data_IF_693386105147
#
_entry.id   IF_693386105147
#
_cell.length_a   1.000
_cell.length_b   1.000
_cell.length_c   1.000
_cell.angle_alpha   90.00
_cell.angle_beta   90.00
_cell.angle_gamma   90.00
#
_symmetry.space_group_name_H-M   'P 1'
#
loop_
_entity.id
_entity.type
_entity.pdbx_description
1 polymer ?
#
# COMPACT_ATOMS: atom_id res chain seq x y z
N UNK A 1 13.95 5.79 8.01
CA UNK A 1 14.37 4.67 7.14
C UNK A 1 12.70 3.89 6.84
N UNK A 2 12.44 4.66 5.01
CA UNK A 2 11.83 4.18 4.47
C UNK A 2 11.33 3.42 3.38
N UNK A 3 10.92 2.07 2.74
CA UNK A 3 10.91 1.58 1.41
C UNK A 3 9.33 1.71 1.36
N UNK A 4 9.28 2.64 0.04
CA UNK A 4 7.83 2.48 -0.64
C UNK A 4 8.03 1.96 -2.10
N UNK A 5 7.08 1.06 -2.61
CA UNK A 5 6.54 0.20 -3.38
C UNK A 5 5.40 0.79 -3.72
N UNK A 6 6.20 1.59 -5.10
CA UNK A 6 4.77 2.20 -6.14
C UNK A 6 4.54 1.17 -7.25
N UNK A 7 3.52 0.72 -6.80
CA UNK A 7 2.91 -0.20 -7.76
C UNK A 7 1.77 0.41 -8.95
N UNK A 8 1.53 1.36 -9.25
CA UNK A 8 0.81 2.40 -10.10
C UNK A 8 -0.11 4.03 -9.34
N UNK A 9 0.37 4.77 -10.04
CA UNK A 9 0.91 5.06 -11.76
C UNK A 9 2.33 5.18 -12.00
N UNK A 10 3.32 5.75 -11.68
CA UNK A 10 4.33 5.81 -11.50
C UNK A 10 4.92 4.27 -10.92
N UNK A 11 5.16 3.15 -11.04
CA UNK A 11 5.83 2.25 -10.79
C UNK A 11 7.10 1.95 -10.55
N UNK A 12 7.35 1.65 -9.36
CA UNK A 12 8.78 2.08 -8.80
C UNK A 12 9.34 1.96 -7.25
N UNK A 13 10.28 2.27 -6.94
CA UNK A 13 10.97 1.62 -5.35
C UNK A 13 11.63 2.66 -4.96
N UNK A 14 11.41 3.57 -3.68
CA UNK A 14 12.07 4.75 -3.41
C UNK A 14 12.79 4.01 -1.51
N UNK A 15 13.79 3.76 -1.55
CA UNK A 15 14.80 3.72 -0.36
C UNK A 15 14.66 5.07 0.32
N UNK A 16 14.44 5.86 1.16
CA UNK A 16 14.72 6.51 2.35
C UNK A 16 15.65 6.33 3.90
N UNK A 17 16.87 6.69 3.39
CA UNK A 17 17.39 6.41 4.38
C UNK A 17 18.21 7.71 5.31
N UNK A 18 18.72 7.49 6.07
CA UNK A 18 19.94 8.62 6.55
C UNK A 18 21.49 8.54 6.68
N UNK A 19 22.50 9.54 5.85
CA UNK A 19 22.99 9.69 5.26
C UNK A 19 24.21 10.71 5.82
N UNK A 20 25.58 9.68 6.75
CA UNK A 20 26.19 10.99 7.20
C UNK A 20 26.78 11.86 5.97
N UNK A 21 26.68 13.34 6.08
CA UNK A 21 27.06 14.64 4.98
C UNK A 21 28.95 14.56 5.13
N UNK A 22 29.51 13.84 4.82
CA UNK A 22 30.73 13.63 4.61
C UNK A 22 31.37 15.01 4.52
N UNK A 23 31.49 15.96 5.43
CA UNK A 23 32.38 17.37 5.65
C UNK A 23 32.16 17.53 6.60
N UNK A 24 32.85 18.12 8.02
CA UNK A 24 32.68 19.24 9.14
C UNK A 24 32.71 18.52 10.11
N UNK A 25 33.22 18.75 11.44
CA UNK A 25 33.47 18.00 12.77
C UNK A 25 31.92 17.98 13.73
N UNK A 26 30.86 18.11 13.09
CA UNK A 26 29.59 17.35 13.15
C UNK A 26 28.56 16.55 12.39
N UNK A 27 28.52 15.29 12.47
CA UNK A 27 28.15 14.26 11.92
C UNK A 27 26.60 14.49 11.35
N UNK A 28 26.28 15.64 10.95
CA UNK A 28 24.94 15.57 10.76
C UNK A 28 24.55 14.38 9.63
N UNK A 29 23.20 13.71 10.13
CA UNK A 29 22.98 12.76 9.49
C UNK A 29 22.09 13.77 8.71
N UNK A 30 22.11 13.34 7.02
CA UNK A 30 20.82 13.76 6.19
C UNK A 30 20.02 13.18 5.59
N UNK A 31 19.27 13.28 5.35
CA UNK A 31 17.76 12.81 4.37
C UNK A 31 18.29 11.99 2.95
N UNK A 32 18.48 10.77 2.71
CA UNK A 32 18.53 10.86 1.24
C UNK A 32 17.86 9.92 0.39
N UNK A 33 17.51 9.68 -0.47
CA UNK A 33 16.50 8.87 -1.02
C UNK A 33 17.35 7.93 -2.47
N UNK A 34 17.26 7.02 -2.29
CA UNK A 34 17.50 5.78 -3.64
C UNK A 34 15.77 5.85 -4.39
N UNK A 35 15.85 6.35 -5.42
CA UNK A 35 14.35 5.93 -6.69
C UNK A 35 15.09 5.24 -7.97
N UNK A 36 13.97 4.21 -7.99
CA UNK A 36 14.41 3.43 -9.36
C UNK A 36 13.00 3.66 -9.60
N UNK A 37 13.13 4.19 -11.07
CA UNK A 37 11.91 4.67 -11.80
C UNK A 37 12.02 3.42 -13.16
N UNK A 38 10.94 2.65 -13.06
CA UNK A 38 10.35 1.10 -13.98
C UNK A 38 10.43 1.51 -15.34
N UNK A 39 9.83 2.74 -15.87
CA UNK A 39 9.70 3.43 -16.73
C UNK A 39 10.84 3.87 -17.67
N UNK A 40 12.11 4.49 -16.56
CA UNK A 40 12.97 4.53 -17.04
C UNK A 40 13.75 4.02 -17.11
N UNK A 41 14.13 2.83 -16.17
CA UNK A 41 14.99 1.73 -15.81
C UNK A 41 14.55 0.38 -16.99
N UNK A 42 13.47 0.29 -17.82
CA UNK A 42 12.77 -1.07 -18.16
C UNK A 42 12.63 -0.49 -19.70
N UNK A 43 13.25 -0.54 -20.73
CA UNK A 43 12.75 -0.17 -22.18
C UNK A 43 11.36 -0.89 -22.81
N UNK A 44 11.03 -1.92 -21.84
CA UNK A 44 10.14 -2.83 -23.05
C UNK A 44 8.76 -2.65 -22.45
N UNK A 45 7.95 -2.98 -23.54
CA UNK A 45 6.13 -2.74 -23.24
C UNK A 45 6.08 -3.58 -21.99
N UNK A 46 5.72 -3.07 -21.11
CA UNK A 46 4.92 -4.05 -19.88
C UNK A 46 3.65 -4.88 -20.36
N UNK A 47 3.78 -5.92 -19.86
CA UNK A 47 2.69 -6.95 -20.17
C UNK A 47 1.24 -6.76 -19.34
N UNK A 48 -0.12 -6.33 -19.82
CA UNK A 48 -0.73 -6.26 -18.83
C UNK A 48 -1.07 -6.61 -17.53
N UNK A 49 -1.97 -6.16 -16.71
CA UNK A 49 -2.62 -7.44 -15.57
C UNK A 49 -2.98 -8.77 -16.12
N UNK A 50 -4.01 -8.59 -16.71
CA UNK A 50 -4.70 -9.62 -17.29
C UNK A 50 -3.87 -10.57 -18.61
N UNK A 51 -2.43 -10.17 -19.32
CA UNK A 51 -2.31 -10.83 -19.82
C UNK A 51 -1.43 -11.33 -19.42
N UNK A 52 -0.55 -11.07 -18.42
CA UNK A 52 -0.33 -11.66 -17.65
C UNK A 52 -0.56 -12.88 -16.79
N UNK A 53 -1.51 -12.71 -16.23
CA UNK A 53 -2.22 -13.74 -15.71
C UNK A 53 -2.77 -14.97 -16.83
N UNK A 54 -3.50 -14.46 -17.97
CA UNK A 54 -3.76 -15.60 -19.08
C UNK A 54 -2.29 -16.18 -19.67
N UNK A 55 -1.24 -15.75 -19.56
CA UNK A 55 -0.27 -16.50 -19.97
C UNK A 55 0.19 -17.97 -18.83
N UNK A 56 0.01 -17.13 -17.65
CA UNK A 56 0.15 -17.59 -16.62
C UNK A 56 -0.30 -18.93 -16.31
N UNK A 57 -1.70 -18.73 -16.70
CA UNK A 57 -3.05 -19.47 -16.51
C UNK A 57 -2.78 -20.87 -18.05
N UNK A 58 -2.20 -20.26 -19.32
CA UNK A 58 -2.22 -21.19 -20.19
C UNK A 58 -0.13 -22.31 -19.71
N UNK A 59 0.60 -21.46 -19.56
CA UNK A 59 1.63 -21.90 -18.78
C UNK A 59 1.98 -23.04 -17.75
N UNK A 60 0.47 -23.23 -16.88
CA UNK A 60 0.30 -23.88 -16.06
C UNK A 60 0.74 -23.66 -14.18
N UNK A 61 1.23 -22.18 -14.31
CA UNK A 61 1.20 -21.92 -13.22
C UNK A 61 0.33 -20.96 -12.46
N UNK A 62 0.33 -21.43 -11.20
CA UNK A 62 -1.02 -20.85 -10.62
C UNK A 62 -0.48 -20.09 -9.33
N UNK A 63 1.03 -19.18 -9.23
CA UNK A 63 1.58 -18.46 -8.28
C UNK A 63 0.85 -17.17 -8.21
N UNK A 64 0.49 -16.70 -9.42
CA UNK A 64 -0.80 -15.20 -9.32
C UNK A 64 -2.32 -15.63 -9.02
N UNK A 65 -2.21 -16.59 -8.38
CA UNK A 65 -3.73 -17.09 -8.19
C UNK A 65 -4.28 -17.27 -6.94
N UNK A 66 -5.11 -16.69 -6.07
CA UNK A 66 -5.28 -16.82 -5.07
C UNK A 66 -6.02 -18.32 -4.96
N UNK A 67 -5.13 -19.18 -3.91
CA UNK A 67 -5.96 -20.36 -3.15
C UNK A 67 -7.10 -20.44 -2.88
N UNK A 68 -7.78 -21.28 -2.53
CA UNK A 68 -9.10 -21.64 -2.42
C UNK A 68 -8.75 -21.86 -0.77
N UNK A 69 -7.87 -22.19 -0.22
CA UNK A 69 -7.75 -21.83 1.41
C UNK A 69 -7.05 -20.74 1.74
N UNK A 70 -6.47 -19.55 1.51
CA UNK A 70 -6.74 -18.29 1.14
C UNK A 70 -7.58 -17.66 1.48
N UNK A 71 -8.56 -18.22 0.27
CA UNK A 71 -9.84 -17.18 0.09
C UNK A 71 -10.76 -17.35 1.39
N UNK A 72 -10.74 -18.45 1.64
CA UNK A 72 -11.38 -18.93 2.96
C UNK A 72 -10.56 -17.75 4.19
N UNK A 73 -9.80 -18.38 4.44
CA UNK A 73 -8.93 -17.46 5.53
C UNK A 73 -9.05 -15.64 5.30
N UNK A 74 -8.96 -14.87 4.53
CA UNK A 74 -9.48 -14.13 3.94
C UNK A 74 -11.07 -13.70 4.32
N UNK A 75 -12.45 -14.48 3.84
CA UNK A 75 -13.52 -14.59 3.91
C UNK A 75 -13.26 -14.27 5.57
N UNK A 76 -13.23 -14.84 6.70
CA UNK A 76 -12.53 -15.71 8.05
C UNK A 76 -12.74 -13.89 8.48
N UNK A 77 -11.48 -13.49 7.85
CA UNK A 77 -11.03 -12.05 8.54
C UNK A 77 -12.46 -11.13 8.27
N UNK A 78 -12.72 -10.59 7.02
CA UNK A 78 -14.28 -9.81 6.27
C UNK A 78 -15.60 -10.12 7.21
N UNK A 79 -15.68 -11.15 6.65
CA UNK A 79 -17.30 -11.66 7.07
C UNK A 79 -17.86 -10.73 8.53
N UNK A 80 -16.94 -11.32 9.53
CA UNK A 80 -17.02 -10.76 10.82
C UNK A 80 -17.41 -9.16 10.72
N UNK A 81 -17.22 -8.64 10.00
CA UNK A 81 -17.11 -7.17 10.37
C UNK A 81 -18.42 -6.77 9.05
N UNK A 82 -18.87 -7.60 7.97
CA UNK A 82 -19.75 -7.14 7.25
C UNK A 82 -20.86 -7.30 8.05
N UNK A 83 -20.95 -8.21 8.87
CA UNK A 83 -22.29 -8.95 9.67
C UNK A 83 -22.74 -8.41 10.53
N UNK A 84 -21.63 -7.15 11.51
CA UNK A 84 -21.47 -6.59 12.24
C UNK A 84 -22.41 -5.54 11.87
N UNK A 85 -21.79 -4.95 10.44
CA UNK A 85 -22.90 -3.55 9.82
C UNK A 85 -24.06 -3.84 9.21
N UNK A 86 -24.51 -5.58 9.00
CA UNK A 86 -25.82 -5.96 8.58
C UNK A 86 -26.64 -5.78 9.59
N UNK A 87 -26.44 -5.92 10.90
CA UNK A 87 -27.13 -6.39 12.35
C UNK A 87 -27.50 -4.91 12.81
N UNK A 88 -26.74 -4.25 13.27
CA UNK A 88 -26.33 -2.85 13.65
C UNK A 88 -26.81 -1.90 12.15
N UNK A 89 -28.36 -1.72 12.28
CA UNK A 89 -28.93 -0.99 12.07
C UNK A 89 -28.74 0.40 12.50
N UNK A 90 -27.89 0.94 13.13
CA UNK A 90 -27.34 2.41 13.68
C UNK A 90 -26.19 2.72 12.62
N UNK A 91 -26.83 3.74 12.12
CA UNK A 91 -26.02 4.53 11.14
C UNK A 91 -24.81 5.04 11.50
N UNK A 92 -25.22 5.60 13.33
CA UNK A 92 -24.12 6.35 14.24
C UNK A 92 -22.29 5.11 13.77
N UNK A 93 -23.03 3.66 13.93
CA UNK A 93 -21.53 3.53 13.63
C UNK A 93 -21.27 2.71 12.60
N UNK A 94 -21.74 3.37 11.55
CA UNK A 94 -21.42 3.18 9.50
C UNK A 94 -20.31 3.67 9.58
N UNK A 95 -20.09 3.14 8.25
CA UNK A 95 -18.71 4.63 7.54
C UNK A 95 -19.03 6.18 7.65
N UNK A 96 -18.06 6.80 8.23
CA UNK A 96 -17.89 7.89 8.29
C UNK A 96 -18.12 8.73 7.26
N UNK A 97 -18.71 9.77 7.10
CA UNK A 97 -18.80 10.71 5.97
C UNK A 97 -17.14 11.53 5.90
N UNK A 98 -16.58 11.65 4.82
CA UNK A 98 -15.77 12.83 4.56
C UNK A 98 -15.66 13.68 3.02
N UNK A 99 -14.94 15.16 2.97
CA UNK A 99 -15.20 15.63 1.76
C UNK A 99 -14.48 15.01 0.55
N UNK A 100 -15.01 14.81 -0.33
CA UNK A 100 -14.65 14.39 -2.02
C UNK A 100 -13.30 15.09 -1.97
N UNK A 101 -12.07 14.14 -2.53
CA UNK A 101 -11.09 14.84 -2.18
C UNK A 101 -10.07 14.77 -1.40
N UNK A 102 -10.73 14.47 -0.13
CA UNK A 102 -9.69 13.91 1.14
C UNK A 102 -9.55 12.51 0.78
N UNK A 103 -8.46 12.88 2.12
CA UNK A 103 -7.96 10.88 1.99
C UNK A 103 -8.83 10.14 3.41
N UNK A 104 -9.83 10.53 3.74
CA UNK A 104 -10.88 9.78 4.60
C UNK A 104 -11.54 10.90 5.51
N UNK A 105 -11.93 9.90 6.64
CA UNK A 105 -12.41 10.86 7.97
C UNK A 105 -11.15 10.43 8.97
N UNK A 106 -11.15 11.97 9.91
CA UNK A 106 -10.06 12.08 11.20
C UNK A 106 -10.02 10.99 11.94
N UNK A 107 -10.87 10.35 12.25
CA UNK A 107 -10.72 8.51 12.43
C UNK A 107 -9.77 7.81 12.01
N UNK A 108 -9.84 8.05 10.23
CA UNK A 108 -8.56 6.95 9.92
C UNK A 108 -7.18 7.09 10.74
N UNK A 109 -6.68 8.73 10.45
CA UNK A 109 -5.75 9.34 11.02
C UNK A 109 -5.55 8.67 12.31
N UNK A 110 -6.63 8.88 13.49
CA UNK A 110 -6.45 8.51 14.63
C UNK A 110 -6.32 7.02 15.12
N UNK A 111 -6.66 5.99 14.23
CA UNK A 111 -6.48 4.55 14.32
C UNK A 111 -5.17 4.26 14.32
N UNK A 112 -4.26 5.17 13.39
CA UNK A 112 -3.15 4.49 12.97
C UNK A 112 -2.48 5.30 14.07
N UNK A 113 -2.80 6.20 14.17
CA UNK A 113 -1.53 7.28 15.38
C UNK A 113 -1.28 6.90 16.69
N UNK A 114 -3.26 5.87 17.02
CA UNK A 114 -3.09 5.22 18.44
C UNK A 114 -1.63 4.14 18.44
N UNK A 115 -0.98 3.81 17.27
CA UNK A 115 -0.22 2.70 17.00
C UNK A 115 1.51 3.42 16.63
N UNK A 116 1.34 4.70 16.87
CA UNK A 116 2.46 5.62 17.00
C UNK A 116 3.15 5.88 15.27
N UNK A 117 1.74 5.56 14.15
CA UNK A 117 2.11 5.39 12.79
C UNK A 117 1.06 6.92 12.38
N UNK A 118 1.49 7.29 11.35
CA UNK A 118 0.94 8.14 10.05
C UNK A 118 0.58 7.98 9.08
N UNK A 119 -0.29 8.41 8.37
CA UNK A 119 -0.33 8.00 6.51
C UNK A 119 1.14 8.86 6.23
N UNK A 120 1.43 8.26 5.00
CA UNK A 120 2.57 8.97 3.80
C UNK A 120 2.08 10.12 3.38
N UNK A 121 0.54 10.24 3.35
CA UNK A 121 -0.04 11.19 2.47
C UNK A 121 -0.08 12.52 3.23
N UNK A 122 -0.28 12.57 4.54
CA UNK A 122 -0.71 13.31 6.01
C UNK A 122 1.12 13.88 6.42
N UNK A 123 1.83 13.30 5.98
CA UNK A 123 3.04 13.95 6.59
C UNK A 123 3.06 15.24 5.19
#
# INVERSE_FOLDING_TARGET
>A
NKLVIKLQPEDGLELHLLAAKGSGQSEALSPVSLDLDFDKAFSENRVGGYERLLLEAIAGRLNLFVRSDEQEQAWRWVEPILRTWERDNDISRGPRPYPAGSWGPAAASALVARDGFAWPEEQ
#
